data_IF_745386645304
#
_entry.id   IF_745386645304
#
_cell.length_a   1.000
_cell.length_b   1.000
_cell.length_c   1.000
_cell.angle_alpha   90.00
_cell.angle_beta   90.00
_cell.angle_gamma   90.00
#
_symmetry.space_group_name_H-M   'P 1'
#
loop_
_entity.id
_entity.type
_entity.pdbx_description
1 polymer ?
#
# COMPACT_ATOMS: atom_id res chain seq x y z
N UNK A 1 -14.96 -9.35 -6.96
CA UNK A 1 -13.58 -9.04 -6.42
C UNK A 1 -13.51 -8.48 -5.00
N UNK A 2 -12.76 -8.80 -4.73
CA UNK A 2 -12.34 -8.82 -2.64
C UNK A 2 -11.66 -8.71 -2.53
N UNK A 3 -10.74 -7.75 -1.69
CA UNK A 3 -9.45 -8.21 -0.97
C UNK A 3 -9.41 -8.32 0.10
N UNK A 4 -8.42 -9.79 0.95
CA UNK A 4 -8.59 -10.24 1.71
C UNK A 4 -7.76 -9.86 3.31
N UNK A 5 -6.78 -8.57 3.15
CA UNK A 5 -6.30 -7.97 4.27
C UNK A 5 -5.86 -6.58 3.81
N UNK A 6 -6.53 -5.78 5.02
CA UNK A 6 -6.65 -4.37 4.52
C UNK A 6 -6.77 -3.74 5.79
N UNK A 7 -5.98 -2.31 6.18
CA UNK A 7 -6.33 -1.95 7.92
C UNK A 7 -6.58 -0.65 7.46
N UNK A 8 -7.20 -0.14 8.66
CA UNK A 8 -7.64 1.54 9.26
C UNK A 8 -6.69 2.03 10.30
N UNK A 9 -7.34 2.81 10.35
CA UNK A 9 -5.91 3.99 11.83
C UNK A 9 -6.98 3.24 12.81
N UNK A 10 -7.60 2.02 13.28
CA UNK A 10 -7.43 1.57 14.30
C UNK A 10 -6.42 0.34 14.71
N UNK A 11 -5.41 0.16 13.92
CA UNK A 11 -3.97 -0.52 14.24
C UNK A 11 -3.28 0.49 14.26
N UNK A 12 -2.11 -0.05 14.68
CA UNK A 12 -0.85 1.04 15.08
C UNK A 12 0.11 1.45 14.19
N UNK A 13 -0.36 0.89 12.70
CA UNK A 13 0.80 1.40 11.19
C UNK A 13 -0.26 1.53 10.66
N UNK A 14 -1.64 1.82 10.84
CA UNK A 14 -2.72 2.21 10.04
C UNK A 14 -2.36 3.72 9.87
N UNK A 15 -2.25 4.34 8.71
CA UNK A 15 -2.44 5.98 8.83
C UNK A 15 -2.89 6.90 9.52
N UNK A 16 -2.64 7.78 9.93
CA UNK A 16 -3.35 8.59 10.92
C UNK A 16 -4.74 8.96 10.16
N UNK A 17 -5.81 9.07 10.59
CA UNK A 17 -7.14 9.40 9.60
C UNK A 17 -7.50 8.05 8.64
N UNK A 18 -6.90 7.21 8.68
CA UNK A 18 -7.63 6.30 7.78
C UNK A 18 -8.57 5.30 8.01
N UNK A 19 -9.55 6.21 7.77
CA UNK A 19 -11.26 5.65 8.41
C UNK A 19 -11.52 4.57 7.34
N UNK A 20 -12.82 3.61 7.91
CA UNK A 20 -13.29 2.96 6.93
C UNK A 20 -13.98 3.16 5.63
N UNK A 21 -14.47 4.68 6.07
CA UNK A 21 -14.81 5.62 4.76
C UNK A 21 -13.72 5.55 3.48
N UNK A 22 -12.55 6.15 3.94
CA UNK A 22 -11.32 5.91 3.38
C UNK A 22 -10.77 4.73 2.74
N UNK A 23 -10.90 3.88 3.15
CA UNK A 23 -10.06 2.36 3.04
C UNK A 23 -11.65 1.88 2.02
N UNK A 24 -13.12 2.29 1.78
CA UNK A 24 -13.74 1.87 1.08
C UNK A 24 -14.08 2.37 0.05
N UNK A 25 -14.26 3.62 0.22
CA UNK A 25 -13.30 4.79 -1.41
C UNK A 25 -12.25 4.67 -1.97
N UNK A 26 -10.87 3.79 -1.24
CA UNK A 26 -10.37 3.58 -1.94
C UNK A 26 -10.46 2.70 -2.47
N UNK A 27 -11.14 1.24 -2.18
CA UNK A 27 -11.23 0.15 -2.49
C UNK A 27 -12.46 0.03 -3.93
N UNK A 28 -13.08 0.77 -3.63
CA UNK A 28 -13.61 1.10 -4.95
C UNK A 28 -13.07 1.78 -5.75
N UNK A 29 -12.38 2.88 -5.65
CA UNK A 29 -11.17 2.65 -6.55
C UNK A 29 -10.69 1.67 -7.60
N UNK A 30 -10.07 0.89 -6.41
CA UNK A 30 -9.37 0.11 -7.21
C UNK A 30 -9.97 -1.33 -8.19
N UNK A 31 -11.45 -1.11 -7.83
CA UNK A 31 -12.24 -1.88 -8.71
C UNK A 31 -12.73 -2.74 -7.97
N UNK A 32 -12.69 -2.55 -6.41
CA UNK A 32 -13.18 -4.22 -5.37
C UNK A 32 -15.05 -3.74 -4.89
N UNK A 33 -15.34 -5.37 -4.97
CA UNK A 33 -16.50 -4.67 -4.55
C UNK A 33 -17.00 -5.25 -3.06
N UNK A 34 -15.56 -5.76 -2.35
CA UNK A 34 -15.76 -5.37 -0.79
C UNK A 34 -14.48 -5.91 -0.63
N UNK A 35 -14.08 -5.69 0.82
CA UNK A 35 -12.71 -5.70 1.85
C UNK A 35 -13.15 -6.44 2.92
N UNK A 36 -12.21 -7.45 3.17
CA UNK A 36 -11.97 -7.93 4.45
C UNK A 36 -11.26 -6.32 5.37
N UNK A 37 -11.79 -5.93 6.93
CA UNK A 37 -10.84 -5.29 7.71
C UNK A 37 -10.52 -6.09 9.05
N UNK A 38 -9.05 -5.82 8.54
CA UNK A 38 -8.22 -6.96 9.43
C UNK A 38 -6.93 -6.44 9.92
N UNK A 39 -7.30 -5.03 10.61
CA UNK A 39 -6.72 -4.42 11.73
C UNK A 39 -5.99 -5.18 12.61
N UNK A 40 -4.70 -4.83 12.90
CA UNK A 40 -3.90 -5.63 14.12
C UNK A 40 -4.30 -5.64 14.94
N UNK A 41 -4.67 -6.82 15.56
CA UNK A 41 -5.38 -7.54 16.73
C UNK A 41 -6.84 -7.24 17.43
N UNK A 42 -7.55 -6.08 16.20
CA UNK A 42 -8.48 -5.05 16.47
C UNK A 42 -9.57 -5.79 15.68
N UNK A 43 -10.52 -6.46 16.34
CA UNK A 43 -11.66 -7.36 15.46
C UNK A 43 -12.23 -6.65 15.24
N UNK A 44 -12.79 -6.66 13.49
CA UNK A 44 -13.83 -5.45 12.86
C UNK A 44 -14.84 -6.55 12.88
N UNK A 45 -16.25 -6.74 13.67
CA UNK A 45 -17.03 -7.46 13.71
C UNK A 45 -18.36 -6.80 13.35
N UNK A 46 -18.25 -5.31 11.99
CA UNK A 46 -19.34 -4.89 11.89
C UNK A 46 -20.37 -3.96 12.82
N UNK A 47 -19.54 -4.30 14.41
CA UNK A 47 -20.51 -3.57 15.42
C UNK A 47 -20.53 -1.86 15.21
N UNK A 48 -19.27 -1.21 14.42
CA UNK A 48 -19.40 0.17 14.11
C UNK A 48 -20.20 0.63 12.86
N UNK A 49 -20.93 1.44 12.60
CA UNK A 49 -21.79 2.03 11.57
C UNK A 49 -21.28 2.21 10.34
N UNK A 50 -21.37 1.69 9.70
CA UNK A 50 -20.94 1.72 8.21
C UNK A 50 -20.81 3.06 8.01
N UNK A 51 -20.14 3.99 7.49
CA UNK A 51 -20.01 5.37 7.50
C UNK A 51 -21.45 5.61 5.94
N UNK A 52 -22.30 6.48 5.45
CA UNK A 52 -22.95 6.98 5.06
C UNK A 52 -22.17 7.33 3.45
N UNK A 53 -22.64 6.60 2.33
CA UNK A 53 -22.26 6.37 1.10
C UNK A 53 -21.13 5.36 0.84
N UNK A 54 -20.81 4.52 1.82
CA UNK A 54 -19.67 3.52 1.67
C UNK A 54 -20.58 2.44 0.30
N UNK A 55 -19.84 2.47 -0.77
CA UNK A 55 -19.93 1.76 -1.77
C UNK A 55 -19.65 0.69 -1.93
N UNK A 56 -18.86 -0.24 -1.14
CA UNK A 56 -18.41 -1.45 -1.27
C UNK A 56 -18.74 -2.23 0.31
N UNK A 57 -18.90 -3.69 0.05
CA UNK A 57 -19.08 -4.30 1.38
C UNK A 57 -17.91 -4.34 2.40
N UNK A 58 -17.87 -4.42 3.35
CA UNK A 58 -16.83 -3.98 4.64
C UNK A 58 -17.07 -5.52 4.99
N UNK A 59 -16.13 -6.61 5.49
CA UNK A 59 -16.12 -8.06 5.73
C UNK A 59 -15.44 -7.92 7.17
N UNK A 60 -16.04 -8.65 7.86
CA UNK A 60 -15.68 -8.65 9.28
C UNK A 60 -14.08 -9.86 9.60
N UNK A 61 -13.61 -9.14 10.19
CA UNK A 61 -11.55 -9.83 10.35
C UNK A 61 -11.12 -9.38 11.08
N UNK A 62 -9.60 -9.58 11.11
CA UNK A 62 -8.80 -9.42 12.12
C UNK A 62 -7.23 -10.23 11.90
N UNK A 63 -6.13 -9.53 11.87
CA UNK A 63 -5.05 -9.88 11.76
C UNK A 63 -4.51 -9.99 13.23
N UNK A 64 -4.11 -11.21 13.29
CA UNK A 64 -3.29 -11.68 14.49
C UNK A 64 -1.73 -11.96 14.69
N UNK A 65 -1.39 -10.84 15.24
CA UNK A 65 -0.01 -10.84 15.55
C UNK A 65 0.58 -11.42 16.37
N UNK A 66 0.96 -12.79 16.28
CA UNK A 66 1.43 -14.17 16.92
C UNK A 66 3.28 -14.52 17.19
N UNK A 67 3.57 -15.73 17.26
CA UNK A 67 4.93 -15.66 17.51
C UNK A 67 5.38 -15.98 15.83
N UNK A 68 6.02 -14.89 15.43
CA UNK A 68 6.60 -14.36 14.32
C UNK A 68 5.81 -14.46 13.02
N UNK A 69 4.67 -14.58 12.79
CA UNK A 69 3.37 -15.09 12.04
C UNK A 69 2.10 -13.90 12.22
N UNK A 70 1.49 -13.66 11.45
CA UNK A 70 0.42 -12.98 11.24
C UNK A 70 -0.71 -14.10 10.59
N UNK A 71 -1.61 -13.85 11.50
CA UNK A 71 -2.78 -15.15 10.67
C UNK A 71 -4.02 -13.96 10.63
N UNK A 72 -4.25 -13.66 9.30
CA UNK A 72 -5.82 -13.27 8.73
C UNK A 72 -6.47 -13.96 8.94
N UNK A 73 -7.56 -14.09 10.33
CA UNK A 73 -8.87 -14.20 10.71
C UNK A 73 -10.01 -13.74 9.93
N UNK A 74 -10.90 -14.13 8.89
CA UNK A 74 -11.91 -13.80 8.34
C UNK A 74 -13.06 -14.43 8.47
N UNK A 75 -14.28 -13.86 8.62
CA UNK A 75 -15.96 -14.19 8.94
C UNK A 75 -15.66 -14.00 10.26
N UNK A 76 -16.72 -14.92 11.35
CA UNK A 76 -16.95 -15.16 12.18
C UNK A 76 -15.64 -15.24 13.15
N UNK A 77 -15.13 -14.38 14.05
CA UNK A 77 -13.69 -14.20 14.72
C UNK A 77 -13.94 -13.02 16.19
N UNK A 78 -13.80 -14.20 17.41
CA UNK A 78 -14.50 -13.80 19.00
C UNK A 78 -12.24 -13.77 18.89
N UNK A 79 -12.17 -12.88 20.39
CA UNK A 79 -11.38 -12.30 20.99
C UNK A 79 -10.28 -13.38 21.37
N UNK A 80 -8.83 -13.91 21.12
CA UNK A 80 -8.19 -14.73 22.03
C UNK A 80 -7.29 -14.05 22.78
N UNK A 81 -6.80 -15.31 23.67
CA UNK A 81 -5.32 -14.97 24.27
C UNK A 81 -4.37 -15.27 23.67
N UNK A 82 -3.68 -13.78 22.96
CA UNK A 82 -3.15 -13.99 21.73
C UNK A 82 -1.49 -14.47 23.00
N UNK A 83 -1.25 -14.21 23.95
CA UNK A 83 0.06 -14.71 24.55
C UNK A 83 -0.15 -16.43 24.81
N UNK A 84 -1.31 -17.24 24.36
CA UNK A 84 -0.77 -18.76 24.22
C UNK A 84 -0.80 -19.45 23.18
N UNK A 85 -0.58 -18.34 22.22
CA UNK A 85 -0.11 -18.97 20.50
C UNK A 85 1.40 -18.27 20.36
N UNK A 86 2.11 -17.53 21.38
CA UNK A 86 3.33 -17.13 21.50
C UNK A 86 5.00 -18.24 21.39
N UNK A 87 6.02 -17.72 21.33
CA UNK A 87 7.11 -18.46 21.48
C UNK A 87 7.64 -19.62 20.45
N UNK A 88 6.94 -20.15 20.28
CA UNK A 88 7.33 -21.50 19.11
C UNK A 88 5.86 -21.54 17.84
N UNK A 89 6.60 -21.89 16.58
CA UNK A 89 5.72 -22.53 15.56
C UNK A 89 4.83 -23.55 15.59
N UNK A 90 5.01 -24.55 17.02
CA UNK A 90 4.11 -25.38 17.41
C UNK A 90 2.61 -25.18 18.51
N UNK A 91 3.13 -23.85 19.19
CA UNK A 91 2.32 -23.17 19.82
C UNK A 91 1.14 -22.13 18.67
N UNK A 92 1.94 -21.48 18.00
CA UNK A 92 0.94 -20.54 16.84
C UNK A 92 0.18 -21.39 16.24
N UNK A 93 0.45 -22.73 15.83
CA UNK A 93 0.03 -23.39 14.83
C UNK A 93 -1.58 -23.84 15.61
N UNK A 94 -1.46 -24.00 16.53
CA UNK A 94 -2.87 -24.15 17.49
C UNK A 94 -3.32 -23.42 17.23
N UNK A 95 -3.46 -22.35 16.70
CA UNK A 95 -4.67 -20.44 16.64
C UNK A 95 -5.34 -21.21 15.47
N UNK A 96 -5.08 -21.65 14.67
CA UNK A 96 -5.66 -22.36 13.42
C UNK A 96 -6.97 -22.90 13.36
N UNK A 97 -6.99 -24.08 14.72
CA UNK A 97 -8.36 -24.82 15.25
C UNK A 97 -8.80 -24.14 15.98
N UNK A 98 -8.68 -22.92 16.39
CA UNK A 98 -9.57 -22.39 17.15
C UNK A 98 -10.16 -21.16 16.60
N UNK A 99 -9.27 -20.75 15.52
CA UNK A 99 -10.39 -19.62 14.69
C UNK A 99 -11.38 -20.80 14.22
N UNK A 100 -11.40 -21.81 13.43
CA UNK A 100 -12.05 -22.85 12.78
C UNK A 100 -13.29 -23.35 13.62
N UNK A 101 -12.89 -23.59 15.24
CA UNK A 101 -14.07 -23.42 15.88
C UNK A 101 -14.75 -22.36 16.50
N UNK A 102 -14.97 -21.24 16.03
CA UNK A 102 -15.54 -20.29 15.96
C UNK A 102 -16.24 -19.89 14.40
N UNK A 103 -16.08 -20.54 13.56
CA UNK A 103 -16.50 -20.23 12.24
C UNK A 103 -15.74 -19.45 12.01
N UNK A 104 -14.38 -19.02 11.67
CA UNK A 104 -13.44 -18.15 10.83
C UNK A 104 -12.56 -19.26 10.01
N UNK A 105 -11.92 -18.57 8.97
CA UNK A 105 -10.81 -19.18 8.49
C UNK A 105 -9.81 -18.37 8.98
N UNK A 106 -8.44 -18.98 8.79
CA UNK A 106 -7.00 -18.04 8.86
C UNK A 106 -6.21 -18.59 8.13
N UNK A 107 -5.67 -17.81 7.39
CA UNK A 107 -4.91 -17.38 6.33
C UNK A 107 -3.62 -16.84 6.84
N UNK A 108 -2.26 -17.18 6.39
CA UNK A 108 -1.13 -17.53 6.85
C UNK A 108 -0.35 -16.00 6.07
N UNK A 109 -0.51 -14.90 6.64
CA UNK A 109 0.13 -13.93 5.95
C UNK A 109 1.54 -13.83 5.34
N UNK A 110 1.66 -13.58 4.27
CA UNK A 110 2.95 -13.69 3.64
C UNK A 110 3.89 -13.14 3.96
N UNK A 111 4.14 -12.30 4.04
CA UNK A 111 5.63 -11.22 4.17
C UNK A 111 6.11 -12.11 5.74
N UNK A 112 5.31 -12.64 6.70
CA UNK A 112 5.92 -13.64 8.09
C UNK A 112 6.03 -14.63 8.05
N UNK A 113 5.28 -15.22 7.32
CA UNK A 113 5.49 -16.60 6.92
C UNK A 113 6.84 -17.22 6.11
N UNK A 114 7.18 -16.62 4.98
CA UNK A 114 8.17 -16.37 4.41
C UNK A 114 9.56 -16.13 4.86
N UNK A 115 9.41 -15.11 6.09
CA UNK A 115 10.76 -14.60 6.38
C UNK A 115 11.10 -15.54 8.00
N UNK A 116 10.14 -16.06 8.24
CA UNK A 116 10.32 -16.57 9.97
C UNK A 116 9.60 -18.14 9.48
N UNK A 117 9.19 -18.59 8.72
CA UNK A 117 8.65 -20.00 8.48
C UNK A 117 8.33 -20.95 7.51
N UNK A 118 9.31 -20.53 7.01
CA UNK A 118 9.31 -21.01 5.22
C UNK A 118 9.68 -22.25 4.89
N UNK A 119 10.45 -23.07 5.78
CA UNK A 119 10.80 -24.12 6.42
C UNK A 119 9.54 -24.67 7.44
N UNK A 120 9.16 -24.44 7.40
CA UNK A 120 7.94 -24.44 8.53
C UNK A 120 6.28 -25.50 8.21
N UNK A 121 6.24 -24.76 7.16
CA UNK A 121 4.46 -24.65 6.28
C UNK A 121 3.97 -26.11 6.10
N UNK A 122 4.62 -26.98 6.22
CA UNK A 122 3.91 -28.02 6.60
C UNK A 122 3.09 -28.55 7.58
N UNK A 123 3.89 -27.71 8.81
CA UNK A 123 3.20 -27.56 10.68
C UNK A 123 2.45 -26.85 10.31
N UNK A 124 2.19 -25.97 9.69
CA UNK A 124 0.33 -25.18 9.43
C UNK A 124 -0.39 -25.54 9.02
N UNK A 125 0.15 -26.67 7.49
CA UNK A 125 -1.23 -27.69 6.95
C UNK A 125 -1.76 -28.52 7.66
N UNK A 126 -0.39 -29.34 8.69
CA UNK A 126 -1.45 -30.09 9.78
C UNK A 126 -1.51 -29.30 10.59
N UNK A 127 -1.54 -27.99 11.20
CA UNK A 127 -2.22 -27.35 12.02
C UNK A 127 -3.81 -26.79 12.10
N UNK A 128 -4.03 -27.01 10.11
CA UNK A 128 -5.58 -26.60 9.89
C UNK A 128 -5.45 -25.43 9.75
N UNK A 129 -4.21 -24.58 8.70
CA UNK A 129 -4.45 -23.77 8.20
C UNK A 129 -5.64 -23.64 7.30
N UNK A 130 -6.45 -22.80 6.64
CA UNK A 130 -6.86 -22.84 5.58
C UNK A 130 -6.51 -22.08 4.14
N UNK A 131 -5.62 -21.52 4.26
CA UNK A 131 -5.05 -20.65 2.84
C UNK A 131 -3.82 -20.31 3.68
N UNK A 132 -2.86 -19.42 2.21
CA UNK A 132 -1.76 -18.57 2.21
C UNK A 132 -2.39 -17.80 1.80
N UNK A 133 -1.46 -16.36 2.17
CA UNK A 133 -1.43 -15.27 0.87
C UNK A 133 -0.29 -15.85 -0.27
N UNK A 134 -0.37 -15.51 -1.32
CA UNK A 134 0.47 -15.99 -2.10
C UNK A 134 1.77 -14.44 -3.08
N UNK A 135 0.57 -13.53 -2.93
CA UNK A 135 1.02 -11.89 -3.50
C UNK A 135 0.41 -11.18 -1.63
N UNK A 136 1.26 -10.27 -1.83
CA UNK A 136 0.97 -9.43 -0.94
C UNK A 136 1.72 -8.07 -0.94
N UNK A 137 0.78 -6.92 -0.84
CA UNK A 137 1.38 -5.28 -1.88
C UNK A 137 2.19 -5.06 -0.74
N UNK A 138 2.54 -4.95 0.63
CA UNK A 138 3.82 -4.19 1.45
C UNK A 138 5.18 -4.91 1.14
N UNK A 139 5.21 -3.52 1.07
CA UNK A 139 7.52 -3.56 0.96
C UNK A 139 7.81 -4.55 0.93
N UNK A 140 7.72 -5.34 2.51
CA UNK A 140 8.23 -6.51 2.99
C UNK A 140 8.04 -7.60 2.21
N UNK A 141 6.85 -8.09 1.27
CA UNK A 141 6.26 -8.90 0.54
C UNK A 141 6.50 -9.06 -1.10
N UNK A 142 7.04 -7.59 -1.66
CA UNK A 142 7.36 -7.46 -2.75
C UNK A 142 8.75 -8.18 -3.29
N UNK A 143 9.10 -8.50 -2.44
CA UNK A 143 10.70 -8.97 -2.63
C UNK A 143 10.69 -10.86 -2.51
N UNK A 144 9.16 -11.02 -2.86
CA UNK A 144 8.89 -12.51 -2.28
C UNK A 144 9.18 -13.43 -3.71
N UNK A 145 10.19 -14.75 -3.46
CA UNK A 145 10.29 -15.30 -5.13
C UNK A 145 9.58 -16.05 -5.54
N UNK A 146 9.13 -16.03 -7.15
CA UNK A 146 8.33 -16.49 -8.21
C UNK A 146 8.83 -18.69 -7.58
N UNK A 147 9.49 -18.79 -7.69
CA UNK A 147 9.85 -20.07 -7.25
C UNK A 147 9.37 -20.63 -5.51
N UNK A 148 9.35 -19.78 -5.05
CA UNK A 148 8.52 -19.83 -3.19
C UNK A 148 7.23 -19.73 -3.52
N UNK A 149 6.57 -18.62 -4.63
CA UNK A 149 5.22 -18.67 -4.47
C UNK A 149 5.07 -20.22 -5.40
N UNK A 150 5.50 -20.59 -6.39
CA UNK A 150 5.10 -22.00 -6.74
C UNK A 150 4.95 -22.63 -6.18
N UNK A 151 5.79 -23.35 -4.94
CA UNK A 151 5.92 -24.16 -3.79
C UNK A 151 4.47 -23.69 -2.54
N UNK A 152 4.52 -22.81 -2.20
CA UNK A 152 3.20 -22.37 -1.93
C UNK A 152 1.93 -22.29 -2.16
N UNK A 153 1.81 -22.46 -3.72
CA UNK A 153 0.84 -22.38 -4.73
C UNK A 153 0.38 -23.96 -5.01
N UNK A 154 1.86 -24.61 -5.18
CA UNK A 154 1.65 -26.27 -4.93
C UNK A 154 1.03 -26.93 -3.55
N UNK A 155 1.73 -26.70 -2.59
CA UNK A 155 1.37 -26.81 -1.11
C UNK A 155 -0.08 -26.83 -0.62
N UNK A 156 -0.75 -25.59 -1.14
CA UNK A 156 -1.81 -25.36 -1.19
C UNK A 156 -3.16 -25.97 -2.16
N UNK A 157 -2.55 -26.05 -3.28
CA UNK A 157 -3.72 -26.73 -4.21
C UNK A 157 -3.27 -28.32 -3.73
N UNK A 158 -2.25 -29.17 -3.44
CA UNK A 158 -2.53 -30.65 -2.95
C UNK A 158 -3.02 -30.68 -1.54
N UNK A 159 -3.67 -29.62 -0.90
CA UNK A 159 -3.87 -29.98 0.10
C UNK A 159 -5.71 -28.91 0.51
N UNK A 160 -5.73 -28.97 -1.10
CA UNK A 160 -7.32 -27.63 -1.20
C UNK A 160 -7.16 -26.60 -0.27
N UNK A 161 -6.35 -26.08 -0.32
CA UNK A 161 -6.20 -24.60 0.72
C UNK A 161 -6.53 -23.36 -0.30
N UNK A 162 -7.16 -22.43 0.40
CA UNK A 162 -7.17 -21.07 -0.42
C UNK A 162 -5.86 -20.54 -0.71
N UNK A 163 -5.99 -19.86 -1.59
CA UNK A 163 -4.60 -18.93 -1.86
C UNK A 163 -5.51 -17.53 -2.43
N UNK A 164 -4.76 -16.34 -1.27
CA UNK A 164 -5.52 -14.98 -1.92
C UNK A 164 -4.24 -14.13 -1.98
N UNK A 165 -4.25 -13.06 -2.49
CA UNK A 165 -3.74 -11.77 -2.48
C UNK A 165 -4.55 -10.81 -1.60
N UNK A 166 -3.08 -10.14 -0.40
CA UNK A 166 -3.55 -8.96 -0.04
C UNK A 166 -3.06 -7.52 -0.73
N UNK A 167 -4.16 -6.67 -0.20
CA UNK A 167 -3.38 -5.08 -0.63
C UNK A 167 -2.78 -4.88 0.72
N UNK A 168 -2.87 -5.51 1.37
CA UNK A 168 -2.14 -5.15 2.91
C UNK A 168 -2.25 -3.42 3.14
N UNK A 169 -3.05 -2.85 2.88
CA UNK A 169 -3.42 -1.31 2.52
C UNK A 169 -2.93 -0.61 4.14
N UNK A 170 -2.66 0.20 4.01
CA UNK A 170 -2.42 0.88 5.75
C UNK A 170 -2.45 2.74 5.08
N UNK A 171 -3.18 2.73 4.53
CA UNK A 171 -4.08 4.28 3.62
C UNK A 171 -2.56 5.26 3.50
N UNK A 172 -1.31 3.84 3.17
CA UNK A 172 -0.26 4.64 2.08
C UNK A 172 -0.26 4.80 0.58
N UNK A 173 -0.72 3.17 0.26
CA UNK A 173 -0.65 3.20 -0.79
C UNK A 173 -1.56 3.65 -2.24
N UNK A 174 -1.51 4.42 -3.06
CA UNK A 174 -2.41 4.23 -4.09
C UNK A 174 -3.18 3.86 -5.12
N UNK A 175 -2.49 2.55 -5.14
CA UNK A 175 -2.66 1.70 -6.01
C UNK A 175 -2.84 0.15 -5.49
N UNK A 176 -3.40 -0.66 -6.07
CA UNK A 176 -3.55 -2.22 -5.53
C UNK A 176 -2.52 -2.06 -6.37
N UNK A 177 -1.45 -3.78 -6.12
CA UNK A 177 -0.87 -4.83 -7.16
C UNK A 177 -1.35 -5.95 -7.40
N UNK A 178 -2.73 -6.12 -6.49
CA UNK A 178 -3.35 -7.57 -6.64
C UNK A 178 -5.30 -7.41 -6.37
N UNK A 179 -5.56 -8.66 -7.33
CA UNK A 179 -7.35 -8.57 -6.75
C UNK A 179 -7.38 -10.30 -6.85
N UNK A 180 -8.27 -10.26 -6.38
CA UNK A 180 -9.20 -11.53 -5.96
C UNK A 180 -10.32 -11.60 -6.78
N UNK A 181 -10.33 -12.84 -7.52
CA UNK A 181 -11.78 -13.13 -7.60
C UNK A 181 -12.16 -14.47 -7.30
N UNK A 182 -13.08 -14.20 -6.40
CA UNK A 182 -13.49 -15.40 -5.22
C UNK A 182 -14.66 -16.24 -5.98
N UNK A 183 -14.75 -17.11 -6.29
CA UNK A 183 -16.03 -18.06 -6.88
C UNK A 183 -17.13 -18.06 -5.96
N UNK A 184 -17.98 -17.43 -5.81
CA UNK A 184 -18.96 -18.24 -4.64
C UNK A 184 -19.27 -19.76 -5.07
N UNK A 185 -19.64 -20.53 -3.40
CA UNK A 185 -20.06 -22.12 -3.86
C UNK A 185 -18.96 -22.88 -3.75
N UNK A 186 -18.00 -22.21 -4.37
CA UNK A 186 -16.48 -23.44 -4.66
C UNK A 186 -16.10 -23.78 -3.39
N UNK A 187 -15.04 -24.45 -2.86
CA UNK A 187 -14.29 -24.35 -2.05
C UNK A 187 -12.83 -24.76 -1.89
N UNK A 188 -12.01 -24.74 -0.75
CA UNK A 188 -10.64 -25.04 -0.82
C UNK A 188 -9.81 -24.25 -2.11
N UNK A 189 -9.11 -24.57 -2.69
CA UNK A 189 -8.13 -23.65 -3.40
C UNK A 189 -8.56 -23.15 -4.70
N UNK A 190 -10.02 -23.79 -5.42
CA UNK A 190 -10.66 -23.55 -6.37
C UNK A 190 -11.67 -21.89 -6.08
N UNK A 191 -11.74 -21.75 -4.70
CA UNK A 191 -12.47 -20.67 -3.97
C UNK A 191 -12.25 -19.54 -4.38
N UNK A 192 -11.07 -19.14 -5.53
CA UNK A 192 -10.17 -17.79 -5.38
C UNK A 192 -9.15 -17.82 -6.51
N UNK A 193 -9.05 -16.58 -7.17
CA UNK A 193 -8.15 -16.64 -8.12
C UNK A 193 -7.38 -15.39 -8.10
N UNK A 194 -5.86 -15.41 -7.84
CA UNK A 194 -5.22 -14.30 -7.75
C UNK A 194 -4.90 -13.87 -8.86
N UNK A 195 -5.13 -12.21 -8.68
CA UNK A 195 -4.60 -11.69 -10.17
C UNK A 195 -3.42 -10.46 -9.68
N UNK A 196 -2.08 -10.56 -10.14
CA UNK A 196 -1.29 -9.69 -9.93
C UNK A 196 -1.05 -8.88 -10.50
N UNK A 197 -0.43 -7.74 -10.13
CA UNK A 197 0.27 -6.67 -11.45
C UNK A 197 1.25 -6.99 -11.79
N UNK A 198 2.32 -7.64 -12.98
CA UNK A 198 3.05 -8.22 -13.47
C UNK A 198 4.43 -7.73 -12.64
N UNK A 199 4.56 -6.42 -12.13
CA UNK A 199 5.69 -5.97 -11.26
C UNK A 199 6.02 -5.93 -10.08
N UNK A 200 4.70 -6.61 -9.41
CA UNK A 200 4.20 -7.60 -8.14
C UNK A 200 4.87 -8.18 -7.96
N UNK A 201 5.05 -9.09 -9.30
CA UNK A 201 5.75 -10.69 -9.45
C UNK A 201 7.26 -10.45 -9.63
N UNK A 202 7.54 -9.79 -10.63
CA UNK A 202 8.84 -9.39 -10.91
C UNK A 202 9.45 -8.76 -10.56
N UNK A 203 9.61 -8.38 -9.02
CA UNK A 203 10.51 -7.43 -8.27
C UNK A 203 11.34 -8.59 -7.60
N UNK A 204 10.69 -9.96 -6.98
CA UNK A 204 11.16 -10.72 -6.50
C UNK A 204 12.53 -11.39 -6.55
N UNK A 205 12.32 -11.35 -8.26
CA UNK A 205 13.89 -11.70 -9.33
C UNK A 205 15.15 -10.71 -8.58
N UNK A 206 14.81 -9.72 -8.43
CA UNK A 206 16.02 -8.55 -8.24
C UNK A 206 16.54 -8.45 -7.48
N UNK A 207 17.73 -8.25 -6.73
CA UNK A 207 18.51 -7.81 -5.52
C UNK A 207 18.20 -6.40 -5.46
N UNK A 208 18.05 -6.56 -4.02
CA UNK A 208 17.48 -4.94 -4.02
C UNK A 208 18.32 -3.75 -4.26
N UNK A 209 19.70 -3.69 -4.16
CA UNK A 209 20.86 -2.78 -4.82
C UNK A 209 20.81 -2.52 -6.22
N UNK A 210 19.86 -3.20 -7.26
CA UNK A 210 19.12 -3.06 -8.38
C UNK A 210 18.29 -1.91 -8.95
N UNK A 211 17.76 -1.79 -7.72
CA UNK A 211 16.39 -0.86 -7.77
C UNK A 211 16.65 -0.03 -8.52
N UNK A 212 16.97 1.12 -8.54
CA UNK A 212 17.44 2.45 -8.90
C UNK A 212 17.46 1.79 -10.95
N UNK A 213 17.75 0.65 -11.08
CA UNK A 213 17.78 0.36 -12.79
C UNK A 213 16.81 0.00 -12.88
N UNK A 214 16.28 -1.00 -11.98
CA UNK A 214 15.21 -2.13 -12.55
C UNK A 214 13.83 -1.77 -12.13
N UNK A 215 13.60 -0.21 -11.06
CA UNK A 215 12.14 0.53 -11.25
C UNK A 215 11.78 1.21 -11.93
N UNK A 216 13.05 2.16 -12.73
CA UNK A 216 12.76 2.78 -14.05
C UNK A 216 11.80 2.39 -15.01
N UNK A 217 12.92 0.58 -15.58
CA UNK A 217 12.46 0.15 -16.27
C UNK A 217 11.38 -0.93 -16.58
N UNK A 218 10.63 -1.02 -14.97
CA UNK A 218 9.73 -1.57 -14.79
C UNK A 218 8.39 -0.93 -15.03
N UNK A 219 8.52 0.25 -14.41
CA UNK A 219 7.63 1.35 -14.51
C UNK A 219 7.57 1.59 -16.17
N UNK A 220 8.82 1.95 -16.69
CA UNK A 220 8.60 2.48 -18.48
C UNK A 220 7.99 1.04 -19.16
N UNK A 221 8.03 -0.32 -18.08
CA UNK A 221 7.57 -1.68 -18.93
C UNK A 221 6.13 -1.34 -18.72
N UNK A 222 5.36 -0.80 -17.72
CA UNK A 222 3.62 -0.86 -17.31
C UNK A 222 3.27 -0.16 -18.34
N UNK A 223 3.66 1.14 -19.09
CA UNK A 223 3.34 1.61 -19.63
C UNK A 223 2.68 1.49 -20.81
N UNK A 224 1.47 1.98 -21.46
CA UNK A 224 1.22 1.61 -22.64
C UNK A 224 2.09 2.47 -23.66
N UNK A 225 2.07 2.18 -25.09
CA UNK A 225 3.02 2.85 -25.69
C UNK A 225 2.54 4.48 -25.78
N UNK A 226 1.67 4.82 -25.77
CA UNK A 226 0.92 6.43 -25.98
C UNK A 226 1.73 7.08 -24.58
N UNK A 227 1.29 6.56 -23.56
CA UNK A 227 2.29 6.65 -22.39
C UNK A 227 3.75 6.98 -21.91
N UNK A 228 4.29 5.75 -23.14
CA UNK A 228 5.62 6.20 -23.01
C UNK A 228 6.49 7.27 -24.13
N UNK A 229 5.11 7.30 -25.16
CA UNK A 229 5.48 8.54 -25.95
C UNK A 229 5.66 9.97 -25.18
N UNK A 230 4.78 10.01 -24.53
CA UNK A 230 4.38 10.82 -23.73
C UNK A 230 5.18 11.23 -22.61
N UNK A 231 6.05 10.34 -21.89
CA UNK A 231 7.15 10.34 -21.21
C UNK A 231 8.26 10.99 -21.55
N UNK A 232 8.59 9.83 -22.99
CA UNK A 232 9.82 10.20 -23.03
C UNK A 232 9.86 12.18 -24.05
N UNK A 233 8.39 12.07 -24.71
CA UNK A 233 7.87 13.64 -25.50
C UNK A 233 8.74 14.46 -23.80
N UNK A 234 7.68 14.52 -22.80
CA UNK A 234 8.14 15.59 -21.76
C UNK A 234 9.63 15.21 -21.30
N UNK A 235 10.43 14.13 -20.82
CA UNK A 235 11.95 14.26 -20.88
C UNK A 235 12.33 14.86 -21.72
N UNK A 236 12.32 14.84 -23.07
CA UNK A 236 13.30 15.16 -23.98
C UNK A 236 13.02 16.93 -23.70
N UNK A 237 11.86 17.29 -23.96
CA UNK A 237 11.55 18.84 -23.68
C UNK A 237 11.81 19.56 -22.32
N UNK A 238 11.97 18.76 -21.41
CA UNK A 238 12.69 19.22 -20.20
C UNK A 238 14.12 19.38 -20.30
N UNK A 239 14.42 18.50 -21.17
CA UNK A 239 16.24 18.42 -21.60
C UNK A 239 16.67 19.39 -22.43
N UNK A 240 15.93 19.53 -23.46
CA UNK A 240 16.25 21.02 -24.17
C UNK A 240 16.19 22.36 -23.80
N UNK A 241 14.93 22.25 -22.98
CA UNK A 241 14.26 23.55 -22.05
C UNK A 241 16.11 23.44 -20.77
N UNK A 242 16.58 22.86 -20.74
CA UNK A 242 17.74 22.72 -19.57
C UNK A 242 19.33 22.64 -20.23
N UNK A 243 19.19 22.42 -22.00
CA UNK A 243 20.66 22.65 -22.58
C UNK A 243 20.16 24.13 -23.08
N UNK A 244 19.12 24.90 -23.20
CA UNK A 244 19.45 26.25 -23.76
C UNK A 244 19.98 27.09 -22.98
N UNK A 245 21.03 27.69 -23.72
CA UNK A 245 21.97 28.68 -23.41
C UNK A 245 21.49 29.91 -22.46
N UNK A 246 21.02 30.29 -21.23
CA UNK A 246 20.88 31.21 -20.55
C UNK A 246 21.22 32.59 -21.24
N UNK A 247 20.55 33.43 -21.54
CA UNK A 247 20.97 34.80 -21.33
C UNK A 247 22.20 35.38 -20.52
N UNK A 248 22.92 35.89 -20.43
CA UNK A 248 23.30 36.32 -19.42
C UNK A 248 22.62 37.12 -18.52
N UNK A 249 23.30 37.39 -17.15
CA UNK A 249 22.13 37.86 -15.72
C UNK A 249 21.00 36.97 -15.29
N UNK A 250 20.59 35.72 -16.10
CA UNK A 250 19.68 34.98 -15.14
C UNK A 250 19.77 34.42 -14.14
N UNK A 251 19.39 34.39 -13.43
CA UNK A 251 19.48 34.01 -11.77
C UNK A 251 19.10 32.10 -12.17
N UNK A 252 19.55 31.07 -11.47
CA UNK A 252 18.90 29.63 -11.55
C UNK A 252 17.22 29.93 -10.77
N UNK A 253 16.21 29.47 -12.05
CA UNK A 253 15.44 29.21 -11.37
C UNK A 253 14.21 28.47 -12.37
N UNK A 254 13.22 27.49 -11.67
CA UNK A 254 12.41 27.03 -12.99
C UNK A 254 11.30 27.68 -13.12
N UNK A 255 12.07 28.57 -13.83
CA UNK A 255 11.35 29.50 -15.13
C UNK A 255 9.74 29.33 -15.49
N UNK A 256 8.88 28.94 -14.49
CA UNK A 256 7.50 29.71 -15.37
C UNK A 256 6.85 30.35 -14.13
N UNK A 257 7.43 30.13 -13.00
CA UNK A 257 6.75 30.73 -11.79
C UNK A 257 7.49 32.10 -11.45
N UNK A 258 8.43 32.68 -12.11
CA UNK A 258 9.41 34.16 -12.06
C UNK A 258 9.29 35.25 -12.98
N UNK A 259 7.72 34.78 -13.14
CA UNK A 259 7.16 36.22 -13.69
C UNK A 259 6.52 37.29 -13.25
N UNK A 260 7.75 37.59 -12.95
CA UNK A 260 6.86 39.13 -11.91
C UNK A 260 5.96 39.39 -11.22
N UNK A 261 6.52 38.89 -9.68
CA UNK A 261 5.89 39.81 -8.95
C UNK A 261 6.36 41.13 -9.34
N UNK A 262 5.73 41.87 -9.41
CA UNK A 262 5.91 43.38 -9.97
C UNK A 262 6.55 44.23 -8.81
N UNK A 263 7.72 44.59 -9.12
CA UNK A 263 8.86 45.55 -9.00
C UNK A 263 7.67 46.68 -8.72
N UNK A 264 7.47 46.76 -7.53
CA UNK A 264 6.88 47.78 -6.86
C UNK A 264 7.34 49.68 -7.05
N UNK A 265 7.30 50.13 -8.15
CA UNK A 265 8.11 51.32 -8.51
C UNK A 265 8.04 51.83 -6.86
N UNK A 266 9.14 52.13 -5.70
CA UNK A 266 9.46 53.16 -4.83
C UNK A 266 9.35 54.51 -5.56
N UNK A 267 7.68 55.28 -6.02
CA UNK A 267 8.47 56.80 -6.20
C UNK A 267 9.63 57.45 -5.16
N UNK A 268 9.91 57.46 -6.25
CA UNK A 268 11.36 58.87 -5.47
C UNK A 268 9.92 59.56 -4.70
N UNK A 269 10.42 60.53 -3.62
CA UNK A 269 9.87 61.21 -2.74
C UNK A 269 10.34 62.47 -3.53
N UNK A 270 9.13 63.59 -4.14
CA UNK A 270 10.12 64.75 -4.44
C UNK A 270 11.25 65.57 -3.91
N UNK A 271 12.42 66.67 -4.26
CA UNK A 271 13.11 66.95 -3.25
C UNK A 271 12.77 67.76 -2.68
N UNK A 272 13.13 68.45 -1.38
CA UNK A 272 12.74 69.59 -0.74
C UNK A 272 12.67 70.78 -1.17
N UNK A 273 11.21 71.28 -0.44
CA UNK A 273 11.30 72.85 -1.14
C UNK A 273 12.22 73.79 -0.21
N UNK A 274 13.12 74.88 -1.26
CA UNK A 274 13.70 75.72 -0.78
C UNK A 274 13.31 76.32 0.74
N UNK A 275 14.43 76.34 1.59
CA UNK A 275 14.25 77.06 3.10
C UNK A 275 14.23 78.48 2.89
N UNK A 276 13.07 79.50 3.56
CA UNK A 276 13.45 80.56 3.40
C UNK A 276 14.48 81.53 4.42
N UNK A 277 15.58 82.12 4.31
CA UNK A 277 16.69 82.78 4.26
C UNK A 277 15.88 83.84 5.54
N UNK A 278 16.47 83.84 6.40
CA UNK A 278 16.26 84.73 7.67
C UNK A 278 17.01 86.02 7.47
N UNK A 279 16.11 87.44 6.75
CA UNK A 279 16.21 88.37 6.97
C UNK A 279 17.51 89.10 8.44
N UNK A 280 18.90 89.70 7.59
CA UNK A 280 19.93 90.17 8.23
C UNK A 280 19.50 91.05 8.47
N UNK A 281 18.79 92.19 9.55
CA UNK A 281 19.11 93.52 9.24
C UNK A 281 20.21 94.26 10.74
N UNK A 282 20.75 94.90 10.55
CA UNK A 282 22.29 95.71 11.00
C UNK A 282 21.45 96.65 12.51
N UNK A 283 22.28 96.03 13.87
CA UNK A 283 22.55 97.09 14.93
C UNK A 283 21.23 97.13 15.98
#
# INVERSE_FOLDING_TARGET
MIDYHAHTNASHDGRPGWTLAKLAQWHERQGFQATYVTDHNVIYDRSLPVPEGTSISLLPGVEWSVYRQHVVAIGRVEALPRDSFGESTARMVRMFAVIEHQGGLSIASLPEYWRYHEEELGAFVRGGVDGFEIVNCAPKALGFPPDLRRQVVALAASHDLVVVGASDNHGWGQVTCVWNVSQPGAQGFHTNRVFARPLALVQGDRQAWTAPVTQPWFMLRSLTWAERASWLTWVVIILLYRALPRREGQAAGLGILARSLGRRSRKTPPPPSPTPVPNQNPT
#
